data_IF_659372305439
#
_entry.id   IF_659372305439
#
_cell.length_a   1.000
_cell.length_b   1.000
_cell.length_c   1.000
_cell.angle_alpha   90.00
_cell.angle_beta   90.00
_cell.angle_gamma   90.00
#
_symmetry.space_group_name_H-M   'P 1'
#
loop_
_entity.id
_entity.type
_entity.pdbx_description
1 polymer ?
#
# COMPACT_ATOMS: atom_id res chain seq x y z
N UNK A 1 -7.15 6.70 44.91
CA UNK A 1 -5.91 5.47 44.71
C UNK A 1 -5.38 6.17 43.33
N UNK A 2 -3.78 6.31 43.75
CA UNK A 2 -3.10 6.90 42.83
C UNK A 2 -2.17 5.99 42.00
N UNK A 3 -1.77 6.03 40.59
CA UNK A 3 -1.59 5.61 39.56
C UNK A 3 0.27 5.74 39.98
N UNK A 4 0.63 4.51 40.33
CA UNK A 4 2.30 4.36 40.50
C UNK A 4 2.54 4.56 39.13
N UNK A 5 3.74 5.88 38.87
CA UNK A 5 4.55 5.61 37.90
C UNK A 5 6.23 4.94 37.68
N UNK A 6 6.06 3.62 37.30
CA UNK A 6 7.17 2.93 37.23
C UNK A 6 7.96 3.76 36.10
N UNK A 7 9.26 4.75 37.00
CA UNK A 7 10.37 4.78 35.96
C UNK A 7 10.91 3.69 35.49
N UNK A 8 10.96 3.95 34.22
CA UNK A 8 12.08 3.41 33.22
C UNK A 8 13.40 3.10 33.44
N UNK A 9 14.13 2.11 34.04
CA UNK A 9 15.25 2.24 34.16
C UNK A 9 16.16 1.99 33.37
N UNK A 10 16.57 3.41 32.87
CA UNK A 10 17.89 3.62 31.44
C UNK A 10 18.94 2.78 31.92
N UNK A 11 19.18 1.50 31.12
CA UNK A 11 20.09 0.18 31.09
C UNK A 11 21.07 1.19 30.16
N UNK A 12 22.58 1.27 30.98
CA UNK A 12 23.26 2.02 30.30
C UNK A 12 23.68 1.46 28.99
N UNK A 13 23.92 1.65 28.20
CA UNK A 13 24.69 1.65 26.69
C UNK A 13 26.18 1.78 26.91
N UNK A 14 26.86 0.58 26.74
CA UNK A 14 28.08 0.47 26.25
C UNK A 14 28.67 1.05 25.66
N UNK A 15 30.27 2.02 26.27
CA UNK A 15 30.15 2.98 25.34
C UNK A 15 31.08 2.29 23.85
N UNK A 16 30.88 0.43 23.91
CA UNK A 16 32.35 -0.24 23.01
C UNK A 16 31.38 -0.65 21.25
N UNK A 17 30.74 0.04 20.84
CA UNK A 17 30.35 -0.69 19.80
C UNK A 17 29.83 0.97 18.77
N UNK A 18 31.13 1.23 18.73
CA UNK A 18 30.59 2.28 17.36
C UNK A 18 30.68 1.63 16.01
N UNK A 19 29.04 2.20 15.91
CA UNK A 19 28.55 1.83 14.20
C UNK A 19 29.97 2.03 13.68
N UNK A 20 30.54 1.23 13.08
CA UNK A 20 31.59 1.23 11.99
C UNK A 20 30.94 1.52 10.51
N UNK A 21 31.09 2.39 10.28
CA UNK A 21 30.98 2.73 8.74
C UNK A 21 31.32 2.07 7.80
N UNK A 22 30.90 0.77 7.67
CA UNK A 22 30.37 -0.25 6.81
C UNK A 22 29.86 -0.23 5.84
N UNK A 23 30.69 1.05 4.77
CA UNK A 23 30.03 1.07 2.99
C UNK A 23 29.13 -0.22 3.09
N UNK A 24 27.96 0.10 2.95
CA UNK A 24 26.46 -0.83 2.62
C UNK A 24 26.79 -1.53 1.45
N UNK A 25 26.89 -2.24 1.02
CA UNK A 25 27.07 -2.52 -0.29
C UNK A 25 25.92 -2.30 -1.05
N UNK A 26 25.91 -1.38 -1.94
CA UNK A 26 24.72 -1.48 -2.78
C UNK A 26 23.74 -2.53 -3.49
N UNK A 27 22.76 -2.72 -3.05
CA UNK A 27 21.76 -4.01 -3.51
C UNK A 27 21.96 -4.22 -5.12
N UNK A 28 21.90 -5.28 -5.51
CA UNK A 28 21.83 -5.48 -7.07
C UNK A 28 20.81 -4.62 -7.94
N UNK A 29 19.58 -4.51 -7.09
CA UNK A 29 18.32 -3.65 -8.11
C UNK A 29 18.68 -2.13 -7.72
N UNK A 30 19.66 -1.80 -7.20
CA UNK A 30 20.65 -0.40 -6.75
C UNK A 30 20.93 0.38 -8.34
N UNK A 31 21.88 -1.11 -8.62
CA UNK A 31 22.24 -0.69 -10.01
C UNK A 31 21.43 -0.93 -11.01
N UNK A 32 20.74 -1.92 -11.19
CA UNK A 32 20.26 -1.89 -13.00
C UNK A 32 19.29 -0.59 -13.14
N UNK A 33 19.48 -0.92 -14.39
CA UNK A 33 18.59 0.53 -15.03
C UNK A 33 17.30 0.39 -14.66
N UNK A 34 16.62 1.35 -15.00
CA UNK A 34 15.28 1.31 -14.73
C UNK A 34 14.19 0.39 -15.50
N UNK A 35 14.35 0.08 -17.00
CA UNK A 35 13.71 -0.36 -18.01
C UNK A 35 13.80 -1.77 -17.12
N UNK A 36 15.31 -2.32 -17.17
CA UNK A 36 15.34 -3.83 -16.95
C UNK A 36 14.30 -3.77 -15.41
N UNK A 37 14.36 -2.75 -13.96
CA UNK A 37 13.83 -3.41 -12.87
C UNK A 37 12.37 -2.82 -13.47
N UNK A 38 11.65 -2.05 -14.03
CA UNK A 38 10.35 -1.90 -15.00
C UNK A 38 10.20 -4.00 -15.34
N UNK A 39 11.06 -4.10 -16.25
CA UNK A 39 10.60 -5.30 -16.55
C UNK A 39 11.05 -7.04 -15.63
N UNK A 40 11.49 -6.70 -14.37
CA UNK A 40 11.96 -7.63 -13.40
C UNK A 40 10.32 -7.29 -12.59
N UNK A 41 9.51 -5.90 -12.82
CA UNK A 41 8.68 -5.59 -12.02
C UNK A 41 7.26 -5.89 -12.57
N UNK A 42 7.70 -5.93 -13.87
CA UNK A 42 6.52 -6.94 -14.90
C UNK A 42 5.79 -7.80 -14.72
N UNK A 43 6.46 -8.57 -14.05
CA UNK A 43 6.09 -10.04 -13.83
C UNK A 43 5.22 -9.96 -12.34
N UNK A 44 5.35 -9.32 -11.45
CA UNK A 44 4.60 -9.25 -10.19
C UNK A 44 3.34 -8.89 -9.84
N UNK A 45 2.56 -9.72 -8.90
CA UNK A 45 1.45 -10.08 -9.44
C UNK A 45 0.49 -9.34 -8.92
N UNK A 46 1.00 -8.20 -7.90
CA UNK A 46 -0.11 -7.33 -6.85
C UNK A 46 0.56 -6.04 -7.16
N UNK A 47 -0.02 -5.13 -7.11
CA UNK A 47 1.03 -3.28 -6.43
C UNK A 47 1.36 -3.62 -5.00
N UNK A 48 0.84 -4.30 -4.26
CA UNK A 48 1.80 -4.66 -2.45
C UNK A 48 2.90 -4.55 -2.69
N UNK A 49 3.15 -6.03 -4.05
CA UNK A 49 4.82 -6.37 -3.97
C UNK A 49 5.63 -5.17 -4.03
N UNK A 50 5.18 -4.56 -6.01
CA UNK A 50 5.97 -3.10 -5.58
C UNK A 50 5.72 -2.35 -5.04
N UNK A 51 5.02 -1.84 -4.34
CA UNK A 51 5.29 -1.29 -2.69
C UNK A 51 5.86 -1.18 -2.12
N UNK A 52 6.18 -2.44 -1.63
CA UNK A 52 7.43 -3.62 -0.54
C UNK A 52 8.70 -3.11 -1.51
N UNK A 53 8.90 -3.04 -2.84
CA UNK A 53 10.24 -3.12 -3.39
C UNK A 53 10.52 -1.34 -3.18
N UNK A 54 9.62 -0.59 -3.30
CA UNK A 54 9.60 1.32 -3.80
C UNK A 54 10.10 1.57 -1.86
N UNK A 55 9.67 0.47 -1.14
CA UNK A 55 10.25 1.40 0.63
C UNK A 55 12.19 0.33 0.67
N UNK A 56 11.85 -0.90 0.28
CA UNK A 56 13.66 -1.30 0.25
C UNK A 56 14.76 -0.22 0.49
N UNK A 57 14.66 0.75 -0.61
CA UNK A 57 15.86 1.79 -0.51
C UNK A 57 15.30 2.65 -1.00
N UNK A 58 15.79 4.07 -0.96
CA UNK A 58 15.47 6.05 -1.28
C UNK A 58 15.20 5.94 -2.60
N UNK A 59 16.48 5.05 -3.89
CA UNK A 59 16.57 5.02 -5.37
C UNK A 59 15.44 4.30 -5.69
N UNK A 60 14.85 3.42 -4.98
CA UNK A 60 13.52 2.21 -5.68
C UNK A 60 12.25 3.30 -5.24
N UNK A 61 12.39 3.88 -4.15
CA UNK A 61 11.34 4.97 -3.80
C UNK A 61 11.21 5.85 -4.89
N UNK A 62 12.03 6.71 -5.07
CA UNK A 62 11.92 7.38 -5.92
C UNK A 62 12.01 7.19 -7.53
N UNK A 63 12.32 6.43 -7.90
CA UNK A 63 12.03 5.64 -9.09
C UNK A 63 11.04 5.11 -9.83
N UNK A 64 10.26 4.48 -8.35
CA UNK A 64 8.83 4.26 -8.76
C UNK A 64 7.44 4.60 -8.61
N UNK A 65 8.25 6.00 -7.12
CA UNK A 65 7.20 7.33 -7.29
C UNK A 65 6.93 7.94 -8.27
N UNK A 66 7.52 8.09 -9.18
CA UNK A 66 8.03 8.91 -10.62
C UNK A 66 7.01 8.53 -11.51
N UNK A 67 6.18 10.13 -11.76
CA UNK A 67 4.91 9.73 -12.90
C UNK A 67 4.96 8.73 -14.29
N UNK A 68 6.69 8.78 -14.67
CA UNK A 68 7.05 8.38 -15.95
C UNK A 68 6.99 7.10 -15.84
N UNK A 69 7.12 6.25 -14.65
CA UNK A 69 7.08 4.97 -14.34
C UNK A 69 5.67 4.33 -14.08
N UNK A 70 4.47 5.23 -14.12
CA UNK A 70 3.22 4.89 -13.63
C UNK A 70 3.07 3.34 -14.30
N UNK A 71 3.56 3.11 -15.40
CA UNK A 71 2.84 1.77 -16.40
C UNK A 71 3.13 0.50 -15.79
N UNK A 72 4.17 0.49 -14.16
CA UNK A 72 4.41 -0.75 -13.74
C UNK A 72 3.22 -0.59 -12.61
N UNK A 73 2.96 0.49 -12.11
CA UNK A 73 1.69 0.26 -11.38
C UNK A 73 0.51 -0.42 -11.91
N UNK A 74 0.15 0.35 -13.24
CA UNK A 74 -0.76 0.08 -13.75
C UNK A 74 -1.15 -1.35 -14.31
N UNK A 75 0.01 -2.04 -14.24
CA UNK A 75 0.39 -3.54 -14.95
C UNK A 75 0.16 -4.33 -13.64
N UNK A 76 1.05 -4.09 -12.43
CA UNK A 76 0.53 -4.89 -11.09
C UNK A 76 -0.87 -4.85 -11.15
N UNK A 77 -1.70 -3.64 -11.37
CA UNK A 77 -2.81 -3.62 -10.89
C UNK A 77 -3.87 -4.58 -11.58
N UNK A 78 -3.54 -4.49 -12.94
CA UNK A 78 -4.38 -5.39 -14.05
C UNK A 78 -3.88 -6.64 -14.00
N UNK A 79 -2.99 -7.20 -13.06
CA UNK A 79 -2.23 -9.03 -12.82
C UNK A 79 -2.99 -8.88 -11.67
N UNK A 80 -3.71 -7.94 -10.56
CA UNK A 80 -3.85 -8.34 -9.19
C UNK A 80 -5.02 -9.10 -8.89
N UNK A 81 -4.85 -10.34 -8.43
CA UNK A 81 -5.56 -11.28 -7.29
C UNK A 81 -6.96 -10.85 -7.56
N UNK A 82 -6.92 -9.43 -7.02
CA UNK A 82 -8.45 -8.64 -6.47
C UNK A 82 -9.29 -8.48 -7.92
N UNK A 83 -10.50 -9.19 -7.92
CA UNK A 83 -11.02 -8.63 -9.28
C UNK A 83 -11.87 -7.25 -9.20
N UNK A 84 -11.46 -6.44 -9.88
CA UNK A 84 -12.03 -5.26 -10.24
C UNK A 84 -11.51 -4.38 -9.89
N UNK A 85 -10.29 -4.63 -9.11
CA UNK A 85 -9.57 -3.25 -8.64
C UNK A 85 -9.56 -2.15 -9.42
N UNK A 86 -11.14 -1.25 -9.19
CA UNK A 86 -11.02 0.05 -10.58
C UNK A 86 -9.67 1.17 -10.30
N UNK A 87 -9.63 2.03 -11.59
CA UNK A 87 -8.72 2.81 -11.47
C UNK A 87 -8.73 3.61 -10.46
N UNK A 88 -7.04 4.48 -10.03
CA UNK A 88 -7.36 5.47 -9.10
C UNK A 88 -7.57 6.62 -9.87
N UNK A 89 -8.69 7.12 -8.48
CA UNK A 89 -9.53 8.43 -8.38
C UNK A 89 -8.46 9.74 -9.29
N UNK A 90 -9.80 10.59 -9.79
CA UNK A 90 -8.64 11.75 -10.19
C UNK A 90 -8.14 12.58 -9.01
N UNK A 91 -6.39 12.87 -9.56
CA UNK A 91 -5.83 13.33 -8.68
C UNK A 91 -4.82 12.44 -7.79
N UNK A 92 -5.15 11.13 -7.93
CA UNK A 92 -4.36 10.33 -7.27
C UNK A 92 -3.67 9.40 -7.93
N UNK A 93 -2.08 9.32 -7.99
CA UNK A 93 -0.83 8.28 -8.14
C UNK A 93 -1.38 7.02 -8.39
N UNK A 94 -1.06 6.10 -9.20
CA UNK A 94 -1.48 4.47 -8.97
C UNK A 94 -0.63 4.24 -7.75
N UNK A 95 0.47 4.80 -7.47
CA UNK A 95 1.52 4.48 -6.47
C UNK A 95 0.45 4.95 -5.25
N UNK A 96 -0.03 5.79 -4.81
CA UNK A 96 -0.62 6.22 -3.57
C UNK A 96 -1.41 5.59 -3.65
N UNK A 97 -2.85 5.22 -5.08
CA UNK A 97 -3.53 4.54 -4.73
C UNK A 97 -3.49 3.17 -4.00
N UNK A 98 -2.17 2.23 -4.68
CA UNK A 98 -1.55 1.02 -3.96
C UNK A 98 -1.16 1.31 -2.84
N UNK A 99 -0.81 2.20 -2.30
CA UNK A 99 -0.24 2.60 -0.77
C UNK A 99 -1.67 2.65 0.01
N UNK A 100 -2.34 3.46 -0.41
CA UNK A 100 -4.03 3.87 0.21
C UNK A 100 -4.19 2.11 0.48
N UNK A 101 -4.22 1.44 -0.54
CA UNK A 101 -5.06 -0.42 -0.32
C UNK A 101 -4.15 -1.01 0.55
N UNK A 102 -3.11 -1.63 -0.07
CA UNK A 102 -2.31 -2.58 0.32
C UNK A 102 -1.05 -2.24 1.88
N UNK A 103 -1.42 -1.03 1.69
CA UNK A 103 -0.26 -0.87 3.01
C UNK A 103 -1.10 -0.95 4.94
N UNK A 104 -0.35 -0.64 5.79
CA UNK A 104 -1.11 -0.91 6.71
C UNK A 104 -1.10 0.71 7.21
N UNK A 105 -2.19 1.15 8.07
CA UNK A 105 -2.31 2.99 8.52
C UNK A 105 -3.66 2.32 9.45
N UNK A 106 -4.02 4.07 10.06
CA UNK A 106 -4.24 4.14 11.49
C UNK A 106 -6.25 3.57 10.59
N UNK A 107 -6.95 3.10 11.71
CA UNK A 107 -8.65 3.08 11.39
C UNK A 107 -9.05 4.33 11.71
N UNK A 108 -10.02 5.29 10.51
CA UNK A 108 -10.31 5.98 10.29
C UNK A 108 -11.58 6.27 11.66
N UNK A 109 -11.73 5.47 12.47
CA UNK A 109 -13.24 5.31 12.77
C UNK A 109 -12.37 5.59 14.24
N UNK A 110 -11.53 4.98 14.78
CA UNK A 110 -10.69 4.50 15.97
C UNK A 110 -9.15 5.11 16.66
N UNK A 111 -8.92 5.14 15.02
CA UNK A 111 -7.59 5.61 15.27
C UNK A 111 -6.30 4.36 15.70
N UNK A 112 -6.82 2.99 15.91
CA UNK A 112 -5.79 2.16 16.00
C UNK A 112 -5.14 1.69 15.25
N UNK A 113 -3.48 1.43 14.77
CA UNK A 113 -2.92 0.94 13.94
C UNK A 113 -3.80 -0.45 13.29
N UNK A 114 -3.68 -0.55 11.70
CA UNK A 114 -4.34 -2.20 11.54
C UNK A 114 -3.45 -2.42 10.22
N UNK A 115 -3.37 -3.62 10.05
CA UNK A 115 -2.64 -4.56 8.83
C UNK A 115 -3.01 -4.99 7.91
N UNK A 116 -4.91 -4.74 8.02
CA UNK A 116 -5.95 -4.63 7.26
C UNK A 116 -6.02 -4.26 5.80
N UNK A 117 -6.05 -5.32 4.84
CA UNK A 117 -6.20 -4.89 3.30
C UNK A 117 -8.53 -4.00 3.50
N UNK A 118 -8.50 -3.36 2.86
CA UNK A 118 -9.36 -2.73 3.00
C UNK A 118 -10.46 -3.64 2.53
N UNK A 119 -12.01 -3.48 3.00
CA UNK A 119 -12.89 -3.94 3.12
C UNK A 119 -13.97 -3.58 2.00
N UNK A 120 -13.75 -2.41 1.66
CA UNK A 120 -14.27 -1.88 0.05
C UNK A 120 -13.76 -0.92 -0.53
N UNK A 121 -13.01 -0.87 -1.57
CA UNK A 121 -12.13 0.24 -2.62
C UNK A 121 -13.00 1.38 -2.85
N UNK A 122 -14.43 1.07 -2.67
CA UNK A 122 -15.84 2.49 -3.28
C UNK A 122 -15.83 3.02 -1.42
N UNK A 123 -15.62 2.79 -0.43
CA UNK A 123 -15.61 3.53 0.77
C UNK A 123 -14.78 4.66 0.98
N UNK A 124 -13.44 3.81 0.61
CA UNK A 124 -12.07 4.30 0.64
C UNK A 124 -11.61 4.80 2.35
N UNK A 125 -12.69 3.93 2.95
CA UNK A 125 -12.29 3.84 4.35
C UNK A 125 -11.14 2.83 5.31
N UNK A 126 -10.11 2.88 6.00
CA UNK A 126 -9.13 1.79 7.01
C UNK A 126 -10.16 1.02 7.84
N UNK A 127 -11.04 0.30 8.29
CA UNK A 127 -11.57 0.06 9.11
C UNK A 127 -10.28 -1.70 10.27
N UNK A 128 -10.40 -1.16 11.54
CA UNK A 128 -10.18 -2.30 12.24
C UNK A 128 -10.50 -3.06 12.15
N UNK A 129 -10.11 -4.44 12.55
CA UNK A 129 -11.59 -5.66 12.84
C UNK A 129 -12.66 -5.81 13.51
N UNK A 130 -11.81 -4.85 14.90
CA UNK A 130 -13.19 -4.63 15.78
C UNK A 130 -14.16 -3.66 15.05
N UNK A 131 -13.89 -2.86 14.75
CA UNK A 131 -15.11 -2.16 13.83
C UNK A 131 -15.93 -2.79 12.70
N UNK A 132 -14.90 -3.44 12.17
CA UNK A 132 -15.78 -4.23 10.97
C UNK A 132 -17.13 -5.08 11.65
N UNK A 133 -16.48 -5.61 12.81
CA UNK A 133 -17.85 -6.15 13.30
C UNK A 133 -18.89 -5.62 13.65
N UNK A 134 -19.08 -4.33 14.02
CA UNK A 134 -20.02 -3.48 14.58
C UNK A 134 -20.77 -3.14 13.55
N UNK A 135 -20.10 -2.68 12.37
CA UNK A 135 -20.32 -2.29 11.29
C UNK A 135 -20.96 -2.98 10.02
N UNK A 136 -21.33 -4.29 9.94
CA UNK A 136 -22.02 -4.85 9.33
C UNK A 136 -23.47 -4.73 8.98
N UNK A 137 -23.89 -3.80 10.07
CA UNK A 137 -25.23 -3.34 9.92
C UNK A 137 -25.23 -1.91 8.97
N UNK A 138 -23.63 -1.37 8.59
CA UNK A 138 -23.91 -0.34 7.76
C UNK A 138 -23.72 -0.17 6.20
N UNK A 139 -22.52 -1.40 6.09
CA UNK A 139 -22.22 -1.79 4.50
C UNK A 139 -23.34 -2.62 4.50
N UNK A 140 -24.84 -2.58 4.35
CA UNK A 140 -25.71 -3.12 3.83
C UNK A 140 -27.01 -1.93 3.00
N UNK A 141 -26.05 -0.39 3.44
CA UNK A 141 -26.69 0.40 2.99
C UNK A 141 -26.63 0.70 0.88
N UNK A 142 -25.10 0.20 1.02
CA UNK A 142 -24.91 0.29 -0.59
C UNK A 142 -24.94 -0.90 -1.52
N UNK A 143 -25.50 -1.56 -0.79
CA UNK A 143 -26.19 -2.72 -2.08
C UNK A 143 -27.40 -2.70 -2.60
N UNK A 144 -28.07 -1.47 -1.90
CA UNK A 144 -29.46 -1.82 -2.31
C UNK A 144 -29.84 0.19 -2.85
N UNK A 145 -28.85 0.71 -3.22
CA UNK A 145 -28.93 2.38 -3.57
C UNK A 145 -27.83 2.45 -4.86
N UNK A 146 -28.06 2.04 -5.94
CA UNK A 146 -27.60 2.76 -7.43
C UNK A 146 -26.45 2.15 -8.24
N UNK A 147 -27.30 1.54 -8.47
CA UNK A 147 -27.25 1.73 -10.42
C UNK A 147 -25.63 2.40 -10.77
N UNK A 148 -24.64 1.97 -10.70
CA UNK A 148 -23.73 2.01 -11.84
C UNK A 148 -23.68 1.38 -13.12
N UNK A 149 -24.55 2.05 -13.97
CA UNK A 149 -24.34 1.56 -15.41
C UNK A 149 -23.26 1.81 -15.49
N UNK A 150 -22.19 0.61 -15.95
CA UNK A 150 -21.04 0.22 -16.00
C UNK A 150 -21.88 0.32 -18.04
N UNK A 151 -21.66 1.19 -18.53
CA UNK A 151 -21.70 1.45 -20.42
C UNK A 151 -20.67 0.16 -20.52
N UNK A 152 -21.22 -1.26 -20.68
CA UNK A 152 -20.85 -2.47 -21.97
C UNK A 152 -20.48 -1.49 -23.15
N UNK A 153 -19.17 -1.21 -22.99
CA UNK A 153 -18.79 -0.80 -24.37
C UNK A 153 -18.58 -2.32 -24.83
N UNK A 154 -19.13 -2.79 -25.71
CA UNK A 154 -19.15 -3.42 -26.87
C UNK A 154 -17.97 -3.31 -27.41
N UNK A 155 -17.10 -3.66 -27.54
CA UNK A 155 -15.60 -3.79 -28.69
C UNK A 155 -15.81 -4.93 -29.27
N UNK A 156 -17.04 -5.02 -30.25
CA UNK A 156 -17.15 -6.27 -30.92
C UNK A 156 -16.46 -6.34 -32.52
N UNK A 157 -15.07 -7.11 -32.18
CA UNK A 157 -13.81 -6.55 -33.75
C UNK A 157 -14.78 -7.95 -34.37
N UNK A 158 -15.08 -7.18 -35.51
CA UNK A 158 -15.48 -7.93 -37.16
C UNK A 158 -17.03 -7.46 -37.80
#
# INVERSE_FOLDING_TARGET
MARGRRSAKKRKLDPGCLPSEAKSQPSRLDIVPVEILAEILYYVTSPKDVLSVARCNRRLCTTLLNPSNVMIWRRARSHCIVPGLPPPPPGWSESAYAAFIFDAGNCDICGVWTQRMFLSFVVRVRLCGKVSRMSQNILKVCHDNHSYSVPLTSAGIK
#
